data_IF_439813897015
#
_entry.id   IF_439813897015
#
_cell.length_a   1.000
_cell.length_b   1.000
_cell.length_c   1.000
_cell.angle_alpha   90.00
_cell.angle_beta   90.00
_cell.angle_gamma   90.00
#
_symmetry.space_group_name_H-M   'P 1'
#
loop_
_entity.id
_entity.type
_entity.pdbx_description
1 polymer ?
#
# COMPACT_ATOMS: atom_id res chain seq x y z
N UNK A 1 26.99 14.34 100.17
CA UNK A 1 25.79 15.25 99.60
C UNK A 1 24.89 13.73 99.78
N UNK A 2 24.69 12.53 99.99
CA UNK A 2 23.90 11.52 100.00
C UNK A 2 23.83 11.46 101.53
N UNK A 3 24.44 11.34 102.52
CA UNK A 3 24.12 11.34 103.91
C UNK A 3 22.92 12.16 104.68
N UNK A 4 22.75 13.21 104.09
CA UNK A 4 21.70 14.09 104.37
C UNK A 4 20.29 13.59 103.52
N UNK A 5 20.31 12.80 102.73
CA UNK A 5 18.81 12.06 102.23
C UNK A 5 19.04 10.82 102.59
N UNK A 6 19.65 10.27 103.34
CA UNK A 6 19.66 8.79 103.87
C UNK A 6 18.93 9.14 105.48
N UNK A 7 19.68 10.00 105.94
CA UNK A 7 19.31 10.70 107.29
C UNK A 7 17.35 10.76 107.31
N UNK A 8 17.19 11.79 106.20
CA UNK A 8 15.84 12.30 106.17
C UNK A 8 15.05 11.26 106.14
N UNK A 9 15.55 10.04 105.25
CA UNK A 9 14.44 9.02 104.78
C UNK A 9 14.60 8.21 106.08
N UNK A 10 15.30 7.78 107.17
CA UNK A 10 15.03 7.36 108.27
C UNK A 10 14.56 7.95 109.12
N UNK A 11 14.21 9.12 109.49
CA UNK A 11 13.28 9.87 110.11
C UNK A 11 12.18 10.04 109.19
N UNK A 12 11.83 10.10 108.37
CA UNK A 12 10.13 9.67 107.96
C UNK A 12 10.10 8.35 108.60
N UNK A 13 10.80 6.96 108.43
CA UNK A 13 10.49 6.07 108.23
C UNK A 13 10.26 5.71 109.65
N UNK A 14 10.74 6.17 110.69
CA UNK A 14 10.76 6.33 111.80
C UNK A 14 9.71 7.08 112.55
N UNK A 15 9.33 8.14 111.61
CA UNK A 15 8.08 8.94 112.26
C UNK A 15 7.07 8.37 112.00
N UNK A 16 7.14 7.59 110.56
CA UNK A 16 5.51 6.60 110.56
C UNK A 16 5.66 5.24 111.60
N UNK A 17 6.70 4.85 112.01
CA UNK A 17 6.86 4.16 113.18
C UNK A 17 6.45 4.40 114.71
N UNK A 18 6.78 5.84 114.71
CA UNK A 18 6.15 6.18 116.28
C UNK A 18 5.14 6.76 116.12
N UNK A 19 4.35 7.12 115.10
CA UNK A 19 2.97 7.26 114.47
C UNK A 19 1.90 6.04 114.45
N UNK A 20 2.15 4.86 114.05
CA UNK A 20 1.71 3.64 114.24
C UNK A 20 1.32 3.21 115.99
N UNK A 21 2.92 3.19 116.90
CA UNK A 21 2.96 3.16 117.68
C UNK A 21 2.04 3.99 119.15
N UNK A 22 1.82 4.89 118.80
CA UNK A 22 1.06 5.94 119.73
C UNK A 22 -0.59 5.92 119.48
N UNK A 23 -1.05 4.80 118.42
CA UNK A 23 -2.06 4.93 118.48
C UNK A 23 -2.80 3.41 118.84
N UNK A 24 -2.14 2.51 118.97
CA UNK A 24 -2.38 1.10 119.42
C UNK A 24 -2.01 0.77 121.01
N UNK A 25 -1.74 1.21 121.62
CA UNK A 25 -1.59 1.59 122.98
C UNK A 25 -2.02 2.15 124.36
N UNK A 26 -3.89 1.66 124.01
CA UNK A 26 -4.79 2.19 125.32
C UNK A 26 -6.37 1.16 124.67
N UNK A 27 -5.97 0.52 125.07
CA UNK A 27 -6.40 -0.60 125.90
C UNK A 27 -6.41 -2.18 126.93
N UNK A 28 -6.32 -1.46 128.13
CA UNK A 28 -5.94 -2.43 129.29
C UNK A 28 -6.00 -1.38 130.62
N UNK A 29 -7.32 -1.56 131.41
CA UNK A 29 -7.90 -1.05 132.25
C UNK A 29 -7.25 -1.10 133.55
N UNK A 30 -7.15 -0.21 134.66
CA UNK A 30 -7.32 -0.19 135.76
C UNK A 30 -8.34 0.91 136.16
N UNK A 31 -8.79 0.16 137.47
CA UNK A 31 -10.01 0.71 138.03
C UNK A 31 -10.22 2.32 138.84
N UNK A 32 -11.16 3.07 138.71
CA UNK A 32 -11.17 4.08 139.75
C UNK A 32 -12.37 4.00 139.75
N UNK A 33 -13.18 3.71 141.09
CA UNK A 33 -14.71 3.82 141.84
C UNK A 33 -14.49 4.88 141.99
N UNK A 34 -15.83 5.77 140.65
CA UNK A 34 -17.13 6.13 141.29
C UNK A 34 -18.45 5.53 141.50
N UNK A 35 -19.21 6.25 142.24
CA UNK A 35 -20.50 6.44 142.74
C UNK A 35 -21.69 6.35 141.72
N UNK A 36 -22.78 5.66 141.34
CA UNK A 36 -23.66 5.87 140.04
C UNK A 36 -24.80 7.03 140.88
N UNK A 37 -24.90 7.54 139.67
CA UNK A 37 -26.26 8.34 139.81
C UNK A 37 -25.64 9.34 139.13
N UNK A 38 -26.16 9.65 137.74
CA UNK A 38 -26.19 10.64 136.94
C UNK A 38 -26.40 10.28 135.53
N UNK A 39 -27.92 10.19 135.50
CA UNK A 39 -28.79 9.52 134.47
C UNK A 39 -29.20 11.30 133.76
N UNK A 40 -28.51 11.61 132.75
CA UNK A 40 -29.08 12.33 132.13
C UNK A 40 -27.96 13.11 130.73
N UNK A 41 -28.66 13.17 129.28
CA UNK A 41 -27.62 13.76 128.14
C UNK A 41 -26.24 12.26 128.27
N UNK A 42 -26.03 11.26 127.21
CA UNK A 42 -25.81 10.60 125.83
C UNK A 42 -25.58 12.46 124.96
N UNK A 43 -24.53 13.17 124.65
CA UNK A 43 -24.85 14.00 123.93
C UNK A 43 -24.67 13.46 122.38
N UNK A 44 -26.53 13.89 122.06
CA UNK A 44 -27.00 12.83 120.79
C UNK A 44 -26.13 13.53 119.79
N UNK A 45 -24.72 13.33 119.24
CA UNK A 45 -23.87 14.02 118.47
C UNK A 45 -24.36 13.22 116.78
N UNK A 46 -25.91 13.12 117.00
CA UNK A 46 -26.63 12.57 115.46
C UNK A 46 -26.42 14.23 114.39
N UNK A 47 -26.84 15.13 114.77
CA UNK A 47 -26.94 15.78 113.83
C UNK A 47 -25.29 16.33 113.21
N UNK A 48 -24.44 16.07 113.73
CA UNK A 48 -23.00 16.11 113.53
C UNK A 48 -22.82 15.29 112.68
N UNK A 49 -23.30 14.03 112.72
CA UNK A 49 -22.91 12.76 112.15
C UNK A 49 -23.88 12.78 110.60
N UNK A 50 -25.26 13.13 111.19
CA UNK A 50 -26.13 13.20 109.65
C UNK A 50 -25.57 14.12 108.74
N UNK A 51 -24.92 15.51 109.05
CA UNK A 51 -24.12 16.36 108.28
C UNK A 51 -22.65 16.23 107.89
N UNK A 52 -22.27 15.41 108.37
CA UNK A 52 -20.81 14.33 107.71
C UNK A 52 -21.68 13.14 106.80
N UNK A 53 -22.28 12.66 106.86
CA UNK A 53 -22.94 11.44 106.47
C UNK A 53 -23.53 12.05 105.00
N UNK A 54 -24.23 13.19 105.10
CA UNK A 54 -25.16 13.66 104.25
C UNK A 54 -23.62 14.39 102.65
N UNK A 55 -22.90 14.86 103.26
CA UNK A 55 -21.82 15.36 102.89
C UNK A 55 -21.13 14.61 101.74
N UNK A 56 -21.12 13.26 102.83
CA UNK A 56 -19.82 12.10 102.51
C UNK A 56 -21.09 11.32 101.41
N UNK A 57 -22.04 11.36 101.38
CA UNK A 57 -23.13 10.56 100.20
C UNK A 57 -23.59 11.45 99.55
N UNK A 58 -23.30 12.53 99.18
CA UNK A 58 -23.26 13.65 98.90
C UNK A 58 -21.94 13.89 97.47
N UNK A 59 -20.54 13.94 98.34
CA UNK A 59 -19.23 13.63 97.63
C UNK A 59 -19.49 12.50 96.36
N UNK A 60 -19.93 11.38 97.34
CA UNK A 60 -19.57 9.58 96.90
C UNK A 60 -20.64 9.76 95.50
N UNK A 61 -21.66 10.50 95.61
CA UNK A 61 -22.58 10.77 94.22
C UNK A 61 -22.29 11.44 93.35
N UNK A 62 -21.21 12.65 93.41
CA UNK A 62 -20.58 13.62 92.64
C UNK A 62 -19.68 12.80 92.02
N UNK A 63 -18.71 12.31 92.76
CA UNK A 63 -17.64 11.67 92.00
C UNK A 63 -18.03 10.37 91.39
N UNK A 64 -19.15 9.32 91.82
CA UNK A 64 -19.91 8.83 90.40
C UNK A 64 -19.66 8.92 89.57
N UNK A 65 -20.77 10.24 89.53
CA UNK A 65 -21.30 10.50 88.61
C UNK A 65 -20.24 11.63 87.49
N UNK A 66 -19.12 12.13 88.07
CA UNK A 66 -18.21 12.67 87.53
C UNK A 66 -17.40 11.40 86.58
N UNK A 67 -17.37 10.23 87.05
CA UNK A 67 -16.57 9.06 86.84
C UNK A 67 -17.16 8.48 85.36
N UNK A 68 -18.77 8.32 85.43
CA UNK A 68 -19.23 8.02 84.84
C UNK A 68 -19.41 9.22 83.26
N UNK A 69 -19.32 10.71 83.68
CA UNK A 69 -19.48 11.30 82.58
C UNK A 69 -18.19 11.18 81.90
N UNK A 70 -17.12 10.76 82.38
CA UNK A 70 -15.85 10.91 82.04
C UNK A 70 -15.37 9.51 81.22
N UNK A 71 -16.36 8.65 81.33
CA UNK A 71 -16.15 7.44 80.67
C UNK A 71 -17.42 7.33 79.09
N UNK A 72 -18.49 8.34 79.85
CA UNK A 72 -18.73 8.22 78.22
C UNK A 72 -18.69 9.92 77.04
N UNK A 73 -17.96 10.35 77.95
CA UNK A 73 -16.90 11.48 77.12
C UNK A 73 -15.75 10.72 76.17
N UNK A 74 -15.56 9.67 77.01
CA UNK A 74 -14.13 9.18 75.93
C UNK A 74 -14.51 7.50 74.83
N UNK A 75 -16.00 7.20 75.14
CA UNK A 75 -16.57 6.49 74.36
C UNK A 75 -16.70 7.37 73.55
N UNK A 76 -17.64 8.82 73.22
CA UNK A 76 -17.83 9.48 72.34
C UNK A 76 -17.02 10.49 71.59
N UNK A 77 -15.69 10.35 72.20
CA UNK A 77 -14.48 11.12 71.81
C UNK A 77 -14.23 9.64 70.66
N UNK A 78 -14.36 8.34 70.92
CA UNK A 78 -13.88 7.41 70.22
C UNK A 78 -14.72 7.28 68.73
N UNK A 79 -15.79 7.70 68.84
CA UNK A 79 -16.82 7.41 68.17
C UNK A 79 -16.36 8.56 66.74
N UNK A 80 -16.15 9.57 67.58
CA UNK A 80 -15.78 10.82 66.89
C UNK A 80 -14.70 10.80 66.04
N UNK A 81 -13.85 10.43 66.88
CA UNK A 81 -12.04 9.78 65.69
C UNK A 81 -12.58 8.95 65.04
N UNK A 82 -13.13 7.96 65.07
CA UNK A 82 -13.34 6.89 64.33
C UNK A 82 -14.35 7.62 62.95
N UNK A 83 -15.26 8.25 63.33
CA UNK A 83 -15.80 9.44 62.06
C UNK A 83 -14.84 10.17 61.21
N UNK A 84 -14.27 10.53 61.85
CA UNK A 84 -13.28 11.47 61.64
C UNK A 84 -12.74 10.96 60.46
N UNK A 85 -12.01 9.68 60.63
CA UNK A 85 -11.04 8.48 59.90
C UNK A 85 -11.74 8.03 58.67
N UNK A 86 -12.92 8.01 59.16
CA UNK A 86 -14.12 7.59 57.96
C UNK A 86 -14.43 8.44 57.12
N UNK A 87 -14.69 9.68 57.46
CA UNK A 87 -14.59 10.99 56.78
C UNK A 87 -13.29 11.43 55.77
N UNK A 88 -12.27 11.49 56.29
CA UNK A 88 -11.56 11.68 55.74
C UNK A 88 -10.65 10.58 54.99
N UNK A 89 -10.85 9.06 54.92
CA UNK A 89 -10.81 8.59 53.78
C UNK A 89 -11.70 8.43 52.47
N UNK A 90 -12.81 9.15 53.28
CA UNK A 90 -14.11 9.16 51.32
C UNK A 90 -13.18 10.76 51.04
N UNK A 91 -12.72 11.20 51.58
CA UNK A 91 -12.26 12.64 50.99
C UNK A 91 -11.39 12.72 50.46
N UNK A 92 -10.56 11.77 50.52
CA UNK A 92 -8.58 11.61 49.70
C UNK A 92 -9.50 10.67 48.52
N UNK A 93 -10.36 9.45 48.91
CA UNK A 93 -10.92 9.02 47.42
C UNK A 93 -11.60 10.02 46.42
N UNK A 94 -12.27 10.76 47.08
CA UNK A 94 -12.97 12.23 46.06
C UNK A 94 -12.39 12.76 45.65
N UNK A 95 -11.16 13.42 46.14
CA UNK A 95 -10.08 13.71 45.68
C UNK A 95 -9.49 13.13 44.65
N UNK A 96 -9.10 11.61 44.61
CA UNK A 96 -8.50 11.01 43.60
C UNK A 96 -9.31 10.73 42.07
N UNK A 97 -10.94 10.68 43.13
CA UNK A 97 -11.53 10.78 41.63
C UNK A 97 -11.62 11.86 40.77
N UNK A 98 -12.11 12.96 41.16
CA UNK A 98 -11.52 14.22 40.41
C UNK A 98 -10.24 14.45 40.28
N UNK A 99 -9.10 14.24 40.70
CA UNK A 99 -7.78 14.05 40.02
C UNK A 99 -8.07 13.38 38.48
N UNK A 100 -8.28 12.06 38.15
CA UNK A 100 -8.71 11.43 37.11
C UNK A 100 -9.97 12.10 35.79
N UNK A 101 -10.75 12.43 36.80
CA UNK A 101 -11.98 13.26 35.95
C UNK A 101 -11.52 14.55 35.34
N UNK A 102 -9.89 15.15 36.22
CA UNK A 102 -9.65 16.00 35.56
C UNK A 102 -8.38 16.25 34.09
N UNK A 103 -8.05 14.83 34.29
CA UNK A 103 -7.18 14.03 33.09
C UNK A 103 -8.22 14.10 31.73
N UNK A 104 -9.66 13.72 31.87
CA UNK A 104 -9.56 12.86 30.67
C UNK A 104 -10.32 14.22 29.71
N UNK A 105 -10.40 15.01 29.43
CA UNK A 105 -10.10 16.07 28.90
C UNK A 105 -9.09 16.42 27.93
N UNK A 106 -7.76 16.05 28.57
CA UNK A 106 -5.93 15.95 27.46
C UNK A 106 -6.50 14.63 26.89
N UNK A 107 -6.56 13.25 27.67
CA UNK A 107 -7.10 12.32 27.15
C UNK A 107 -7.56 12.47 25.86
N UNK A 108 -9.10 13.13 25.79
CA UNK A 108 -9.94 13.45 24.93
C UNK A 108 -9.09 14.41 23.62
N UNK A 109 -8.44 15.51 23.85
CA UNK A 109 -7.29 16.40 23.51
C UNK A 109 -6.57 15.12 22.40
N UNK A 110 -5.93 14.12 22.93
CA UNK A 110 -4.95 12.91 22.36
C UNK A 110 -5.53 12.11 21.95
N UNK A 111 -6.90 11.47 22.03
CA UNK A 111 -7.44 10.65 21.20
C UNK A 111 -8.12 11.75 19.78
N UNK A 112 -8.52 12.70 19.89
CA UNK A 112 -9.16 13.56 19.12
C UNK A 112 -7.65 14.05 17.57
N UNK A 113 -6.42 14.09 18.49
CA UNK A 113 -5.03 14.56 17.54
C UNK A 113 -4.73 12.82 17.00
N UNK A 114 -4.88 11.65 17.14
CA UNK A 114 -4.57 10.67 16.68
C UNK A 114 -5.57 10.49 15.91
N UNK A 115 -7.07 10.69 15.83
CA UNK A 115 -7.81 10.44 15.12
C UNK A 115 -7.96 11.68 13.84
N UNK A 116 -7.51 12.94 14.25
CA UNK A 116 -6.54 13.97 12.65
C UNK A 116 -6.05 13.22 12.11
N UNK A 117 -4.61 12.66 12.81
CA UNK A 117 -3.34 11.95 12.40
C UNK A 117 -3.76 11.23 11.49
N UNK A 118 -5.14 10.06 11.71
CA UNK A 118 -5.62 8.99 11.02
C UNK A 118 -6.39 9.57 9.65
N UNK A 119 -7.14 10.57 9.71
CA UNK A 119 -7.55 11.47 8.38
C UNK A 119 -6.61 11.88 8.09
N UNK A 120 -5.63 12.54 8.07
CA UNK A 120 -4.15 12.93 7.34
C UNK A 120 -3.70 11.77 6.69
N UNK A 121 -3.31 11.03 7.01
CA UNK A 121 -2.62 9.64 6.72
C UNK A 121 -3.60 8.69 5.56
N UNK A 122 -5.16 8.89 5.96
CA UNK A 122 -5.81 8.17 4.91
C UNK A 122 -5.74 8.63 3.51
N UNK A 123 -6.06 10.30 3.67
CA UNK A 123 -5.12 11.67 2.43
C UNK A 123 -4.04 10.81 2.12
N UNK A 124 -2.95 11.13 2.36
CA UNK A 124 -2.14 10.69 1.90
C UNK A 124 -2.09 9.39 1.20
N UNK A 125 -2.67 8.25 1.51
CA UNK A 125 -3.25 6.92 1.06
C UNK A 125 -3.66 7.54 -0.48
N UNK A 126 -4.89 7.93 -0.67
CA UNK A 126 -5.93 8.48 -1.66
C UNK A 126 -4.80 8.97 -2.43
N UNK A 127 -3.85 9.93 -2.24
CA UNK A 127 -3.21 10.32 -3.10
C UNK A 127 -2.18 9.81 -3.26
N UNK A 128 -1.07 8.84 -2.79
CA UNK A 128 -0.55 7.64 -3.28
C UNK A 128 -1.09 6.56 -3.88
N UNK A 129 -1.84 6.31 -3.96
CA UNK A 129 -3.20 5.39 -4.85
C UNK A 129 -3.55 6.14 -6.20
N UNK A 130 -3.65 7.46 -6.20
CA UNK A 130 -4.16 8.24 -7.89
C UNK A 130 -2.48 8.02 -8.41
N UNK A 131 -1.75 8.48 -7.78
CA UNK A 131 -0.25 8.10 -8.69
C UNK A 131 0.21 7.50 -8.87
N UNK A 132 0.10 6.24 -8.12
CA UNK A 132 0.20 5.01 -8.86
C UNK A 132 -1.07 4.86 -10.11
N UNK A 133 -2.25 5.06 -10.50
CA UNK A 133 -3.19 4.54 -11.34
C UNK A 133 -2.45 5.43 -12.67
N UNK A 134 -1.81 6.69 -12.61
CA UNK A 134 -1.52 7.50 -13.09
C UNK A 134 0.24 7.03 -13.62
N UNK A 135 0.96 6.23 -12.64
CA UNK A 135 2.13 5.23 -13.32
C UNK A 135 1.68 4.71 -13.98
N UNK A 136 1.00 3.70 -13.56
CA UNK A 136 0.38 2.44 -14.58
C UNK A 136 -0.12 3.08 -16.08
N UNK A 137 -0.94 4.20 -15.93
CA UNK A 137 -1.04 4.64 -17.00
C UNK A 137 0.28 5.21 -17.85
N UNK A 138 0.84 5.97 -17.60
CA UNK A 138 2.15 6.18 -18.22
C UNK A 138 3.03 5.05 -18.55
N UNK A 139 3.22 3.70 -18.06
CA UNK A 139 3.85 2.25 -18.36
C UNK A 139 2.91 2.05 -19.51
N UNK A 140 1.64 1.62 -19.37
CA UNK A 140 0.72 1.41 -21.19
C UNK A 140 1.21 2.12 -21.83
N UNK A 141 0.97 3.72 -21.68
CA UNK A 141 1.75 4.56 -22.77
C UNK A 141 2.52 4.45 -23.53
N UNK A 142 3.88 3.91 -22.63
CA UNK A 142 5.36 3.30 -23.19
C UNK A 142 5.28 2.36 -23.84
N UNK A 143 4.62 1.72 -23.27
CA UNK A 143 4.66 -0.17 -24.18
C UNK A 143 3.73 0.03 -25.30
N UNK A 144 2.61 0.91 -25.56
CA UNK A 144 1.88 1.17 -26.93
C UNK A 144 3.00 2.07 -27.94
N UNK A 145 3.84 2.75 -27.20
CA UNK A 145 4.88 3.59 -27.77
C UNK A 145 5.49 2.78 -28.93
N UNK A 146 6.83 2.12 -27.50
CA UNK A 146 7.29 0.99 -28.15
C UNK A 146 6.95 0.02 -29.14
N UNK A 147 5.60 -0.37 -28.71
CA UNK A 147 5.03 -1.66 -30.11
C UNK A 147 4.61 -1.11 -30.92
N UNK A 148 4.48 0.77 -31.10
CA UNK A 148 4.16 1.09 -32.58
C UNK A 148 5.55 1.30 -33.39
N UNK A 149 6.79 2.07 -32.58
CA UNK A 149 7.97 2.15 -33.34
C UNK A 149 8.36 1.16 -33.74
N UNK A 150 8.48 -0.55 -33.17
CA UNK A 150 8.45 -1.52 -33.89
C UNK A 150 8.01 -2.26 -34.95
N UNK A 151 6.69 -1.92 -35.00
CA UNK A 151 6.03 -1.93 -36.24
C UNK A 151 6.29 -0.91 -37.08
N UNK A 152 6.43 0.42 -36.95
CA UNK A 152 7.20 1.36 -38.08
C UNK A 152 8.64 0.55 -38.53
N UNK A 153 9.80 0.27 -37.82
CA UNK A 153 11.15 -0.27 -37.88
C UNK A 153 10.75 -1.66 -38.69
N UNK A 154 10.23 -2.47 -38.49
CA UNK A 154 9.50 -3.67 -39.23
C UNK A 154 8.95 -3.05 -41.05
N UNK A 155 8.35 -2.16 -40.98
CA UNK A 155 7.80 -2.24 -42.22
C UNK A 155 8.60 -0.99 -43.29
N UNK A 156 9.79 -0.51 -42.11
CA UNK A 156 10.83 -0.09 -43.12
C UNK A 156 11.98 -0.72 -43.76
N UNK A 157 12.04 -2.10 -42.42
CA UNK A 157 12.97 -2.87 -43.23
C UNK A 157 11.84 -3.84 -44.45
N UNK A 158 10.60 -3.95 -44.12
CA UNK A 158 10.21 -4.55 -45.27
C UNK A 158 10.09 -3.96 -46.96
N UNK A 159 9.79 -2.52 -46.64
CA UNK A 159 10.32 -1.38 -47.90
C UNK A 159 11.51 -1.59 -48.07
N UNK A 160 12.28 -1.69 -47.33
CA UNK A 160 13.71 -1.76 -47.78
C UNK A 160 14.47 -3.21 -48.65
N UNK A 161 13.88 -3.82 -47.85
CA UNK A 161 14.09 -5.20 -48.98
C UNK A 161 13.12 -4.85 -50.26
N UNK A 162 12.36 -4.72 -50.53
CA UNK A 162 11.28 -4.59 -51.58
C UNK A 162 11.80 -3.71 -52.19
N UNK A 163 12.50 -2.64 -52.27
CA UNK A 163 13.33 -2.10 -53.09
C UNK A 163 14.63 -2.60 -53.48
N UNK A 164 15.00 -3.36 -52.87
CA UNK A 164 16.46 -4.00 -53.17
C UNK A 164 15.90 -4.96 -54.11
N UNK A 165 14.72 -5.88 -53.93
CA UNK A 165 14.21 -6.77 -54.68
C UNK A 165 13.65 -6.59 -55.98
N UNK A 166 13.03 -5.44 -56.54
CA UNK A 166 12.88 -4.49 -57.31
C UNK A 166 14.11 -4.31 -58.00
N UNK A 167 14.98 -3.91 -57.68
CA UNK A 167 16.77 -2.88 -58.27
C UNK A 167 17.41 -4.15 -58.79
N UNK A 168 17.44 -5.52 -57.96
CA UNK A 168 17.77 -6.76 -58.69
C UNK A 168 17.56 -7.23 -59.79
N UNK A 169 15.72 -7.07 -59.95
CA UNK A 169 15.34 -7.71 -60.93
C UNK A 169 15.44 -6.80 -61.96
N UNK A 170 15.40 -5.79 -62.09
CA UNK A 170 15.83 -4.05 -63.14
C UNK A 170 17.52 -4.87 -63.81
N UNK A 171 17.93 -5.15 -62.78
CA UNK A 171 19.69 -5.32 -62.97
C UNK A 171 19.56 -6.25 -63.85
N UNK A 172 18.54 -7.45 -63.29
CA UNK A 172 18.88 -9.16 -63.53
C UNK A 172 18.31 -8.87 -65.28
N UNK A 173 17.30 -8.29 -65.45
CA UNK A 173 16.51 -8.20 -66.50
C UNK A 173 16.92 -7.35 -67.83
N UNK A 174 17.85 -6.33 -67.27
CA UNK A 174 18.14 -5.17 -68.29
C UNK A 174 19.78 -6.24 -68.70
N UNK A 175 20.36 -6.82 -68.05
CA UNK A 175 21.36 -7.83 -68.14
C UNK A 175 21.07 -8.84 -69.91
N UNK A 176 19.99 -9.89 -69.12
CA UNK A 176 19.37 -10.62 -69.96
C UNK A 176 19.12 -9.61 -71.24
N UNK A 177 18.36 -8.74 -71.43
CA UNK A 177 18.07 -7.62 -72.47
C UNK A 177 19.08 -7.64 -73.17
N UNK A 178 20.52 -7.03 -72.48
CA UNK A 178 21.91 -6.17 -73.30
C UNK A 178 22.05 -7.84 -73.84
N UNK A 179 22.20 -8.81 -72.95
CA UNK A 179 22.66 -10.44 -73.77
C UNK A 179 22.08 -10.88 -75.29
N UNK A 180 20.34 -10.72 -74.92
CA UNK A 180 19.53 -11.02 -76.08
C UNK A 180 20.43 -10.32 -77.08
N UNK A 181 20.21 -8.97 -76.64
CA UNK A 181 20.91 -7.98 -78.04
C UNK A 181 22.52 -8.31 -78.66
N UNK A 182 22.93 -8.60 -77.65
CA UNK A 182 24.58 -8.83 -77.98
C UNK A 182 24.68 -10.29 -79.03
N UNK A 183 23.73 -11.33 -78.69
CA UNK A 183 23.46 -12.31 -78.99
C UNK A 183 22.64 -12.37 -81.05
N UNK A 184 21.57 -11.54 -80.68
CA UNK A 184 21.61 -10.82 -82.04
C UNK A 184 22.36 -10.23 -82.98
N UNK A 185 23.13 -9.42 -82.49
CA UNK A 185 24.07 -8.74 -83.12
C UNK A 185 25.03 -9.87 -83.61
N UNK A 186 25.25 -10.45 -82.87
CA UNK A 186 26.42 -11.92 -83.31
C UNK A 186 26.15 -12.75 -84.41
N UNK A 187 24.70 -12.97 -84.46
CA UNK A 187 24.00 -14.06 -85.52
C UNK A 187 24.01 -12.78 -86.09
N UNK A 188 23.49 -12.15 -86.79
CA UNK A 188 23.74 -11.22 -87.87
C UNK A 188 24.98 -10.82 -88.55
N UNK A 189 26.02 -10.35 -87.68
CA UNK A 189 27.35 -10.43 -87.82
C UNK A 189 27.79 -11.63 -88.55
N UNK A 190 26.97 -12.51 -88.27
CA UNK A 190 27.58 -14.50 -88.67
C UNK A 190 27.32 -14.33 -89.79
N UNK A 191 26.03 -14.04 -90.55
CA UNK A 191 25.30 -14.13 -91.35
C UNK A 191 25.88 -13.55 -92.40
N UNK A 192 26.03 -11.75 -92.11
CA UNK A 192 26.76 -11.02 -92.52
C UNK A 192 28.41 -11.55 -93.21
N UNK A 193 28.88 -12.24 -92.31
CA UNK A 193 30.38 -13.00 -92.77
C UNK A 193 29.99 -14.18 -93.64
N UNK A 194 29.24 -14.84 -93.54
CA UNK A 194 29.09 -15.78 -94.22
C UNK A 194 29.00 -16.01 -95.47
N UNK A 195 27.82 -14.84 -95.96
CA UNK A 195 27.55 -13.74 -97.32
C UNK A 195 28.82 -13.50 -98.03
N UNK A 196 29.26 -12.80 -97.39
CA UNK A 196 30.48 -12.30 -97.72
C UNK A 196 31.21 -13.17 -98.16
N UNK A 197 31.49 -14.20 -97.39
CA UNK A 197 32.34 -15.63 -97.56
C UNK A 197 31.66 -16.25 -98.67
N UNK A 198 30.61 -16.37 -99.18
CA UNK A 198 30.01 -17.21 -100.48
C UNK A 198 30.51 -16.02 -101.96
N UNK A 199 30.78 -14.76 -101.33
CA UNK A 199 31.25 -14.16 -102.82
C UNK A 199 32.43 -14.21 -102.79
N UNK A 200 33.07 -14.08 -102.19
CA UNK A 200 35.05 -13.96 -101.90
C UNK A 200 34.76 -16.00 -102.06
N UNK A 201 34.52 -16.50 -102.16
CA UNK A 201 34.68 -18.31 -103.22
C UNK A 201 34.46 -17.79 -104.35
N UNK A 202 33.41 -17.24 -104.97
CA UNK A 202 32.81 -16.93 -106.30
C UNK A 202 33.70 -16.39 -106.70
N UNK A 203 34.43 -15.43 -105.87
CA UNK A 203 35.22 -14.55 -107.15
C UNK A 203 36.47 -15.35 -107.03
N UNK A 204 37.09 -15.81 -106.13
CA UNK A 204 38.12 -16.95 -106.17
C UNK A 204 37.90 -17.78 -107.30
N UNK A 205 36.57 -18.40 -107.76
CA UNK A 205 36.35 -19.73 -108.50
C UNK A 205 36.87 -18.99 -109.94
N UNK A 206 35.81 -17.43 -110.01
CA UNK A 206 35.78 -16.77 -110.90
C UNK A 206 37.40 -16.56 -111.55
N UNK A 207 38.43 -15.82 -110.90
CA UNK A 207 39.81 -15.85 -110.68
C UNK A 207 40.26 -17.36 -111.47
N UNK A 208 40.49 -17.97 -111.01
CA UNK A 208 40.99 -19.46 -111.09
C UNK A 208 40.28 -19.93 -112.46
N UNK A 209 39.02 -20.05 -112.78
CA UNK A 209 38.72 -20.02 -114.21
C UNK A 209 39.14 -18.95 -115.40
N UNK A 210 39.49 -17.52 -115.03
CA UNK A 210 40.03 -16.76 -116.06
C UNK A 210 41.74 -17.19 -115.99
N UNK A 211 42.28 -17.92 -114.90
CA UNK A 211 43.81 -18.09 -115.10
C UNK A 211 43.56 -19.11 -115.68
N UNK A 212 43.03 -20.43 -115.61
CA UNK A 212 42.84 -21.64 -116.52
C UNK A 212 42.62 -21.71 -118.11
N UNK A 213 41.63 -20.91 -118.62
CA UNK A 213 41.48 -20.91 -119.44
C UNK A 213 41.38 -19.41 -120.40
N UNK A 214 41.93 -18.51 -119.74
CA UNK A 214 42.07 -16.98 -120.64
C UNK A 214 41.16 -15.91 -120.57
N UNK A 215 39.47 -16.13 -120.60
CA UNK A 215 38.54 -15.36 -120.79
C UNK A 215 37.38 -15.77 -119.29
N UNK A 216 37.34 -14.53 -118.80
CA UNK A 216 35.88 -14.95 -118.00
C UNK A 216 34.68 -15.57 -118.63
N UNK A 217 33.76 -16.62 -118.05
CA UNK A 217 32.52 -16.53 -118.43
C UNK A 217 31.71 -15.81 -117.66
N UNK A 218 31.38 -14.95 -118.40
CA UNK A 218 30.39 -13.93 -117.87
C UNK A 218 28.82 -14.87 -117.54
N UNK A 219 28.81 -15.12 -116.43
CA UNK A 219 27.14 -15.98 -116.09
C UNK A 219 26.25 -15.04 -116.84
N UNK A 220 25.74 -16.01 -117.77
CA UNK A 220 24.53 -15.83 -118.35
C UNK A 220 23.16 -15.59 -117.10
N UNK A 221 22.48 -14.40 -116.93
CA UNK A 221 21.75 -14.57 -116.09
C UNK A 221 20.40 -15.77 -116.05
N UNK A 222 20.77 -16.53 -116.42
CA UNK A 222 19.25 -17.07 -116.40
C UNK A 222 18.27 -17.49 -115.27
N UNK A 223 17.27 -16.51 -115.58
CA UNK A 223 16.38 -16.57 -114.80
C UNK A 223 16.21 -15.23 -114.41
N UNK A 224 15.37 -14.40 -115.39
CA UNK A 224 15.11 -12.90 -115.29
C UNK A 224 13.63 -13.12 -114.18
N UNK A 225 14.03 -12.46 -113.00
CA UNK A 225 12.99 -11.17 -112.87
C UNK A 225 13.25 -10.13 -112.29
N UNK A 226 12.54 -9.06 -112.77
CA UNK A 226 12.66 -7.54 -113.72
C UNK A 226 11.71 -7.20 -112.10
N UNK A 227 11.66 -7.54 -110.86
CA UNK A 227 11.01 -7.04 -109.73
C UNK A 227 11.35 -5.19 -110.27
N UNK A 228 10.05 -4.98 -110.53
CA UNK A 228 10.32 -3.28 -110.53
C UNK A 228 9.87 -2.97 -109.31
N UNK A 229 11.03 -1.80 -108.56
CA UNK A 229 11.15 -1.41 -107.50
C UNK A 229 10.23 -0.60 -106.16
N UNK A 230 8.89 -0.63 -107.34
CA UNK A 230 7.81 0.43 -106.87
C UNK A 230 6.34 -0.56 -106.38
N UNK A 231 6.62 -2.06 -105.94
CA UNK A 231 6.01 -3.35 -105.15
C UNK A 231 6.39 -3.61 -103.95
N UNK A 232 7.02 -2.80 -102.90
CA UNK A 232 7.59 -2.72 -101.68
C UNK A 232 6.27 -2.53 -100.87
N UNK A 233 5.31 -3.68 -100.86
CA UNK A 233 3.91 -3.68 -99.91
C UNK A 233 4.35 -4.68 -98.66
N UNK A 234 4.28 -4.21 -97.96
CA UNK A 234 4.58 -4.74 -96.71
C UNK A 234 3.76 -5.61 -96.38
N UNK A 235 4.36 -7.06 -96.41
CA UNK A 235 3.87 -8.04 -96.36
C UNK A 235 3.90 -9.01 -95.30
N UNK A 236 4.67 -8.63 -94.31
CA UNK A 236 4.41 -9.18 -92.82
C UNK A 236 2.97 -8.61 -92.38
N UNK A 237 1.86 -8.53 -92.43
CA UNK A 237 0.82 -8.44 -91.67
C UNK A 237 0.57 -8.37 -90.49
N UNK A 238 1.65 -9.78 -89.80
CA UNK A 238 1.59 -9.59 -88.52
C UNK A 238 2.28 -8.33 -87.43
N UNK A 239 3.67 -7.63 -88.47
CA UNK A 239 4.05 -6.57 -87.92
C UNK A 239 3.13 -5.49 -87.82
N UNK A 240 2.60 -5.28 -88.91
CA UNK A 240 1.02 -3.69 -88.63
C UNK A 240 0.26 -3.82 -87.84
N UNK A 241 0.02 -5.38 -86.95
CA UNK A 241 -0.72 -5.33 -86.12
C UNK A 241 -0.59 -5.27 -84.49
N UNK A 242 1.12 -5.73 -84.35
CA UNK A 242 1.97 -4.84 -83.61
C UNK A 242 2.55 -3.55 -83.29
N UNK A 243 2.30 -2.91 -84.86
CA UNK A 243 2.38 -1.68 -84.37
C UNK A 243 1.17 -0.70 -83.89
N UNK A 244 -0.01 -1.53 -84.43
CA UNK A 244 -1.42 -0.81 -84.08
C UNK A 244 -1.54 -0.89 -82.57
N UNK A 245 -0.94 -1.95 -82.42
CA UNK A 245 -1.23 -2.40 -80.67
C UNK A 245 -0.26 -1.36 -79.68
N UNK A 246 0.74 -1.00 -80.11
CA UNK A 246 1.58 -0.01 -79.82
C UNK A 246 1.52 1.06 -79.51
N UNK A 247 0.63 1.51 -80.52
CA UNK A 247 0.63 2.98 -80.95
C UNK A 247 -1.03 3.60 -80.18
N UNK A 248 -2.26 2.12 -80.33
CA UNK A 248 -2.96 2.58 -79.11
C UNK A 248 -2.88 2.02 -77.91
N UNK A 249 -1.95 0.79 -77.77
CA UNK A 249 -1.41 1.49 -75.77
C UNK A 249 -1.15 2.20 -75.43
N UNK A 250 -0.41 3.99 -75.88
CA UNK A 250 0.27 5.19 -75.32
C UNK A 250 -1.01 5.79 -75.26
N UNK A 251 -2.72 5.50 -75.72
CA UNK A 251 -3.65 6.68 -75.55
C UNK A 251 -5.21 6.06 -74.95
N UNK A 252 -4.87 5.53 -73.56
CA UNK A 252 -5.95 5.99 -72.99
C UNK A 252 -5.99 5.19 -71.78
N UNK A 253 -4.99 5.71 -70.68
CA UNK A 253 -5.19 5.73 -69.37
C UNK A 253 -3.83 7.34 -68.77
N UNK A 254 -3.74 8.08 -69.16
CA UNK A 254 -3.13 9.15 -68.61
C UNK A 254 -4.00 10.70 -67.75
N UNK A 255 -5.30 10.09 -67.12
CA UNK A 255 -5.82 11.51 -66.22
C UNK A 255 -4.90 11.34 -65.28
N UNK A 256 -3.95 12.44 -64.49
CA UNK A 256 -3.75 12.94 -63.32
C UNK A 256 -2.13 12.21 -63.45
N UNK A 257 -1.11 12.49 -64.19
CA UNK A 257 -0.23 13.30 -63.66
C UNK A 257 1.12 12.51 -62.63
N UNK A 258 2.40 12.20 -62.96
CA UNK A 258 3.49 12.49 -62.10
C UNK A 258 4.31 12.67 -62.99
N UNK A 259 4.95 13.91 -62.80
CA UNK A 259 6.44 14.72 -63.63
C UNK A 259 7.45 14.87 -62.93
N UNK A 260 8.71 14.07 -63.22
CA UNK A 260 9.95 13.91 -63.03
C UNK A 260 10.77 14.32 -64.33
N UNK A 261 11.88 14.81 -64.59
CA UNK A 261 12.17 16.03 -63.87
C UNK A 261 12.22 17.41 -65.35
N UNK A 262 13.08 18.58 -64.73
CA UNK A 262 14.13 19.24 -64.45
C UNK A 262 13.98 20.51 -64.42
N UNK A 263 14.98 20.99 -64.11
CA UNK A 263 15.60 22.94 -64.29
C UNK A 263 16.17 23.25 -64.83
N UNK A 264 17.17 24.21 -64.99
CA UNK A 264 17.06 25.63 -63.80
C UNK A 264 16.70 26.81 -64.39
N UNK A 265 16.32 27.61 -63.75
CA UNK A 265 16.90 29.26 -63.90
C UNK A 265 16.06 30.04 -62.64
N UNK A 266 17.03 31.28 -62.26
CA UNK A 266 16.78 31.41 -61.39
C UNK A 266 15.39 32.66 -61.88
N UNK A 267 14.59 33.48 -61.41
CA UNK A 267 14.54 34.69 -60.48
C UNK A 267 13.72 34.95 -59.18
N UNK A 268 14.22 35.40 -58.00
CA UNK A 268 13.25 36.56 -56.72
C UNK A 268 12.07 36.10 -57.01
N UNK A 269 11.53 36.16 -55.57
CA UNK A 269 10.73 37.52 -54.35
C UNK A 269 9.21 37.29 -54.67
N UNK A 270 8.43 37.11 -53.53
CA UNK A 270 8.65 37.09 -52.02
C UNK A 270 7.26 37.41 -51.18
N UNK A 271 7.25 36.94 -50.28
CA UNK A 271 6.07 36.78 -49.25
C UNK A 271 4.99 35.90 -49.35
N UNK A 272 4.00 36.06 -48.48
CA UNK A 272 3.98 36.08 -46.58
C UNK A 272 3.13 34.93 -45.66
N UNK A 273 3.60 34.89 -44.34
CA UNK A 273 3.45 34.51 -43.45
C UNK A 273 1.49 34.38 -43.80
N UNK A 274 1.30 32.96 -42.81
CA UNK A 274 0.01 33.21 -41.57
C UNK A 274 -0.31 31.23 -41.77
N UNK A 275 0.34 31.22 -40.21
CA UNK A 275 -0.49 29.99 -39.67
C UNK A 275 -1.29 30.50 -38.65
N UNK A 276 -2.13 29.60 -37.98
CA UNK A 276 -1.88 27.96 -37.15
C UNK A 276 -3.28 27.24 -36.75
N UNK A 277 -2.96 25.81 -36.38
CA UNK A 277 -3.08 25.04 -35.39
C UNK A 277 -4.56 24.24 -35.59
N UNK A 278 -5.10 23.03 -34.85
CA UNK A 278 -6.05 22.80 -34.28
C UNK A 278 -7.13 21.73 -35.16
N UNK A 279 -7.31 20.25 -35.22
CA UNK A 279 -7.06 19.16 -34.04
C UNK A 279 -7.41 18.05 -34.50
N UNK A 280 -6.67 16.86 -33.97
CA UNK A 280 -7.64 15.41 -34.74
C UNK A 280 -8.68 14.70 -33.75
N UNK A 281 -9.15 13.77 -34.05
CA UNK A 281 -10.63 13.27 -33.97
C UNK A 281 -10.73 12.11 -32.83
N UNK A 282 -11.79 11.93 -31.94
CA UNK A 282 -12.58 11.05 -31.69
C UNK A 282 -12.20 9.25 -31.60
N UNK A 283 -12.89 8.72 -30.64
CA UNK A 283 -13.61 7.48 -30.64
C UNK A 283 -12.80 5.98 -30.56
N UNK A 284 -13.23 4.59 -30.45
CA UNK A 284 -14.44 4.25 -29.28
C UNK A 284 -14.23 2.54 -29.40
N UNK A 285 -13.73 2.11 -28.17
CA UNK A 285 -14.54 0.73 -27.93
C UNK A 285 -14.10 -0.78 -28.35
N UNK A 286 -14.05 -1.48 -28.22
CA UNK A 286 -14.61 -2.43 -26.88
C UNK A 286 -14.36 -4.09 -27.14
N UNK A 287 -13.99 -4.74 -26.21
CA UNK A 287 -14.82 -6.75 -26.08
C UNK A 287 -13.72 -7.10 -27.27
N UNK A 288 -13.89 -8.69 -26.59
CA UNK A 288 -13.84 -9.17 -25.99
C UNK A 288 -13.26 -10.80 -25.91
N UNK A 289 -12.72 -11.50 -24.80
CA UNK A 289 -12.75 -13.24 -24.65
C UNK A 289 -12.06 -13.84 -25.59
N UNK A 290 -11.04 -14.64 -24.80
CA UNK A 290 -11.01 -16.23 -24.77
C UNK A 290 -10.85 -17.06 -26.22
N UNK A 291 -10.31 -17.74 -26.25
CA UNK A 291 -9.73 -19.06 -24.90
C UNK A 291 -8.86 -20.13 -25.92
N UNK A 292 -7.74 -20.64 -25.61
CA UNK A 292 -7.05 -21.97 -26.00
C UNK A 292 -5.98 -22.45 -25.86
N UNK A 293 -6.40 -23.31 -24.96
CA UNK A 293 -5.11 -24.39 -23.86
C UNK A 293 -4.88 -25.69 -24.68
N UNK A 294 -3.18 -25.63 -24.98
CA UNK A 294 -2.60 -26.92 -25.27
C UNK A 294 -1.78 -27.64 -24.45
N UNK A 295 -1.75 -29.04 -24.04
CA UNK A 295 -1.01 -30.04 -23.11
C UNK A 295 -0.18 -30.30 -23.80
N UNK A 296 1.22 -30.45 -22.77
CA UNK A 296 2.09 -31.66 -24.11
C UNK A 296 2.96 -32.15 -22.83
N UNK A 297 3.10 -33.34 -22.23
CA UNK A 297 4.08 -33.84 -21.77
C UNK A 297 6.00 -34.33 -21.69
N UNK A 298 6.21 -34.83 -20.68
CA UNK A 298 7.68 -35.33 -20.64
C UNK A 298 8.95 -34.64 -20.42
N UNK A 299 9.55 -34.74 -19.47
CA UNK A 299 10.69 -35.64 -18.96
C UNK A 299 11.62 -35.62 -19.56
N UNK A 300 13.15 -35.66 -19.16
CA UNK A 300 14.08 -35.32 -18.36
C UNK A 300 15.19 -34.41 -18.24
N UNK A 301 15.82 -34.50 -17.13
CA UNK A 301 17.38 -33.73 -16.76
C UNK A 301 18.07 -32.58 -16.47
N UNK A 302 17.45 -32.29 -15.11
CA UNK A 302 18.98 -31.83 -15.24
C UNK A 302 20.17 -30.79 -15.64
N UNK A 303 19.81 -29.43 -15.20
CA UNK A 303 21.42 -28.82 -14.45
C UNK A 303 21.02 -27.85 -13.44
N UNK A 304 22.33 -27.38 -12.80
CA UNK A 304 21.91 -26.42 -11.64
C UNK A 304 22.17 -24.75 -11.63
N UNK A 305 20.89 -24.19 -11.48
CA UNK A 305 21.00 -22.65 -10.67
C UNK A 305 20.34 -22.62 -9.81
N UNK A 306 21.09 -21.78 -8.69
CA UNK A 306 20.20 -20.79 -7.71
C UNK A 306 18.95 -19.73 -7.87
N UNK A 307 17.79 -20.14 -7.86
CA UNK A 307 16.96 -19.12 -7.62
C UNK A 307 16.13 -19.11 -6.45
N UNK A 308 15.77 -17.73 -5.67
CA UNK A 308 14.84 -17.76 -5.00
C UNK A 308 13.95 -18.12 -4.07
N UNK A 309 13.61 -19.51 -3.08
CA UNK A 309 12.15 -20.27 -3.15
C UNK A 309 11.33 -18.78 -1.96
N UNK A 310 10.48 -18.25 -2.94
CA UNK A 310 9.55 -17.45 -2.13
C UNK A 310 8.80 -18.00 -1.72
N UNK A 311 8.78 -18.24 -0.24
CA UNK A 311 8.16 -18.45 1.03
C UNK A 311 6.14 -17.98 0.36
N UNK A 312 5.60 -18.27 0.07
CA UNK A 312 3.95 -17.77 0.72
C UNK A 312 3.58 -18.17 2.08
N UNK A 313 3.36 -16.90 2.91
CA UNK A 313 3.07 -16.86 4.00
C UNK A 313 1.44 -17.08 4.44
N UNK A 314 0.77 -18.01 4.36
CA UNK A 314 -0.35 -18.07 4.70
C UNK A 314 -1.19 -18.23 6.22
N UNK A 315 -1.52 -16.69 7.31
CA UNK A 315 -1.51 -17.10 7.80
C UNK A 315 -3.26 -17.02 7.90
N UNK A 316 -3.67 -18.20 8.25
CA UNK A 316 -4.84 -18.79 8.22
C UNK A 316 -5.76 -18.15 9.92
N UNK A 317 -6.21 -16.70 9.57
CA UNK A 317 -7.01 -16.56 10.92
C UNK A 317 -7.27 -17.22 11.55
N UNK A 318 -7.54 -17.69 12.10
CA UNK A 318 -8.62 -18.74 13.31
C UNK A 318 -9.36 -17.17 13.57
N UNK A 319 -10.98 -17.00 13.68
CA UNK A 319 -11.47 -16.71 14.48
C UNK A 319 -11.82 -17.23 15.72
N UNK A 320 -10.79 -16.63 17.11
CA UNK A 320 -11.46 -17.50 18.46
C UNK A 320 -12.68 -17.73 19.12
N UNK A 321 -13.78 -18.49 18.87
CA UNK A 321 -15.21 -18.19 18.92
C UNK A 321 -15.09 -18.86 20.17
N UNK A 322 -14.20 -18.94 21.09
CA UNK A 322 -14.56 -20.03 22.54
C UNK A 322 -14.95 -19.28 24.11
N UNK A 323 -15.46 -18.36 23.69
CA UNK A 323 -15.87 -17.59 25.02
C UNK A 323 -17.41 -17.40 25.78
N UNK A 324 -18.86 -18.32 24.42
CA UNK A 324 -20.16 -18.52 25.13
C UNK A 324 -20.31 -20.21 25.49
N UNK A 325 -20.48 -20.37 26.62
CA UNK A 325 -21.47 -21.86 27.10
C UNK A 325 -20.76 -21.96 28.00
N UNK A 326 -20.50 -22.01 29.23
CA UNK A 326 -20.73 -22.45 30.58
C UNK A 326 -21.80 -22.09 31.28
N UNK A 327 -22.95 -22.65 31.39
CA UNK A 327 -23.58 -22.71 32.82
C UNK A 327 -23.59 -24.22 33.35
N UNK A 328 -24.13 -24.11 34.34
CA UNK A 328 -24.22 -25.39 35.32
C UNK A 328 -23.30 -25.43 35.75
N UNK A 329 -23.17 -25.65 37.56
CA UNK A 329 -23.99 -25.99 38.10
C UNK A 329 -23.42 -25.37 40.00
N UNK A 330 -24.90 -24.91 40.35
CA UNK A 330 -24.43 -24.59 41.48
C UNK A 330 -25.18 -25.43 42.82
N UNK A 331 -24.63 -25.97 43.85
CA UNK A 331 -25.28 -26.72 44.64
C UNK A 331 -26.06 -26.27 45.97
N UNK A 332 -27.56 -26.50 45.99
CA UNK A 332 -28.97 -25.87 46.83
C UNK A 332 -28.12 -26.44 48.19
N UNK A 333 -28.24 -25.37 48.73
CA UNK A 333 -28.42 -25.33 50.07
C UNK A 333 -28.58 -24.07 50.64
N UNK A 334 -29.82 -23.78 51.24
CA UNK A 334 -31.26 -24.42 51.85
C UNK A 334 -31.41 -24.34 53.52
N UNK A 335 -32.70 -23.43 53.45
CA UNK A 335 -32.99 -22.80 54.86
C UNK A 335 -32.14 -21.47 55.51
N UNK A 336 -32.76 -20.59 55.86
CA UNK A 336 -34.00 -19.92 56.14
C UNK A 336 -33.34 -18.66 56.74
N UNK A 337 -34.46 -17.30 57.44
CA UNK A 337 -36.04 -17.58 57.28
C UNK A 337 -36.68 -15.85 57.20
N UNK A 338 -37.65 -15.96 56.92
CA UNK A 338 -39.01 -14.39 58.19
C UNK A 338 -38.39 -13.39 57.14
N UNK A 339 -38.88 -12.05 57.25
CA UNK A 339 -40.54 -11.96 57.12
C UNK A 339 -40.82 -10.19 56.86
N UNK A 340 -41.94 -10.43 56.12
CA UNK A 340 -43.07 -8.93 56.30
C UNK A 340 -42.53 -7.60 56.33
N UNK A 341 -42.22 -6.81 55.61
CA UNK A 341 -43.22 -5.65 55.61
C UNK A 341 -43.58 -5.14 54.45
N UNK A 342 -44.75 -5.28 53.86
CA UNK A 342 -45.44 -4.01 52.79
C UNK A 342 -45.67 -2.95 53.33
N UNK A 343 -45.61 -1.56 52.90
CA UNK A 343 -47.23 -0.77 52.99
C UNK A 343 -46.75 -0.15 51.87
N UNK A 344 -48.19 0.70 51.40
CA UNK A 344 -48.44 0.72 49.91
C UNK A 344 -48.29 2.32 49.35
N UNK A 345 -48.38 1.93 47.72
CA UNK A 345 -48.04 3.16 46.68
C UNK A 345 -49.18 4.32 46.92
N UNK A 346 -48.94 5.65 46.42
CA UNK A 346 -49.55 6.20 45.59
C UNK A 346 -50.24 7.47 46.14
N UNK A 347 -50.97 8.62 45.55
CA UNK A 347 -51.16 9.64 45.95
C UNK A 347 -50.70 11.21 45.20
#
# INVERSE_FOLDING_TARGET
>A
MFENFRERLHMVQQDFTTGFKTLGDKSKETKIRRKPRFEESLPYFSAGLEILNRYEESWFLLHKRTKDYAQAAEAVDGDMVMLSAHWERRRTALAQLQEQLQSLPAFICELDAVTASIAHLEGDFEEMESRLVFLETLCCQCEQQTFKQHHINQLEVYKKKKRKDTEALEVELNSEHAQKVAELEQTMQQKLRERQKVYEEAFNQDMEQYLSTGHLQHRELTGADVCVLDQMTVTNISDQEALDDFLNSTGDDISAVSSLTSGPDLVSSSESLRSPMNQDPLTSNQLSNQDMAWVQEEEVASEESDEPLVQSDEEDIQPDMSLIGQQHVCPMRGSDESDSTGDLPSG
#
